data_IF_946354265694
#
_entry.id   IF_946354265694
#
_cell.length_a   1.000
_cell.length_b   1.000
_cell.length_c   1.000
_cell.angle_alpha   90.00
_cell.angle_beta   90.00
_cell.angle_gamma   90.00
#
_symmetry.space_group_name_H-M   'P 1'
#
loop_
_entity.id
_entity.type
_entity.pdbx_description
1 polymer ?
#
# COMPACT_ATOMS: atom_id res chain seq x y z
N UNK A 1 -28.24 -16.02 0.08
CA UNK A 1 -26.81 -16.92 0.62
C UNK A 1 -26.09 -15.73 0.93
N UNK A 2 -25.76 -16.03 2.64
CA UNK A 2 -24.59 -15.08 3.07
C UNK A 2 -23.54 -15.92 3.21
N UNK A 3 -22.38 -15.33 2.39
CA UNK A 3 -21.02 -15.76 2.07
C UNK A 3 -20.74 -15.65 3.57
N UNK A 4 -19.81 -16.78 4.34
CA UNK A 4 -19.39 -16.45 5.49
C UNK A 4 -18.36 -15.22 5.78
N UNK A 5 -18.19 -14.72 6.44
CA UNK A 5 -17.42 -13.27 6.71
C UNK A 5 -15.90 -13.58 6.72
N UNK A 6 -16.17 -14.79 7.66
CA UNK A 6 -14.75 -15.33 7.56
C UNK A 6 -13.84 -16.06 6.41
N UNK A 7 -14.55 -16.54 5.74
CA UNK A 7 -14.08 -17.40 4.07
C UNK A 7 -14.00 -15.85 3.00
N UNK A 8 -14.84 -14.77 3.36
CA UNK A 8 -14.66 -13.63 2.42
C UNK A 8 -13.37 -13.04 2.61
N UNK A 9 -12.80 -12.52 3.81
CA UNK A 9 -11.71 -12.00 4.39
C UNK A 9 -10.27 -13.01 4.00
N UNK A 10 -10.35 -14.40 3.97
CA UNK A 10 -9.34 -15.58 3.67
C UNK A 10 -9.74 -15.32 2.39
N UNK A 11 -10.46 -15.10 1.53
CA UNK A 11 -10.25 -14.86 0.22
C UNK A 11 -9.63 -14.12 -0.34
N UNK A 12 -9.99 -12.55 0.05
CA UNK A 12 -9.50 -11.43 0.06
C UNK A 12 -7.89 -11.28 0.17
N UNK A 13 -7.40 -12.23 1.38
CA UNK A 13 -6.19 -12.35 1.58
C UNK A 13 -5.26 -13.14 0.91
N UNK A 14 -6.27 -14.07 0.50
CA UNK A 14 -5.36 -15.15 -0.73
C UNK A 14 -5.49 -14.61 -1.96
N UNK A 15 -6.37 -13.34 -2.50
CA UNK A 15 -5.94 -12.72 -3.50
C UNK A 15 -5.12 -12.29 -3.87
N UNK A 16 -5.04 -11.10 -2.74
CA UNK A 16 -3.71 -10.11 -2.76
C UNK A 16 -2.52 -10.79 -2.64
N UNK A 17 -2.68 -11.75 -1.88
CA UNK A 17 -0.98 -12.79 -1.67
C UNK A 17 -0.86 -13.62 -2.70
N UNK A 18 -1.58 -13.60 -3.54
CA UNK A 18 -0.93 -14.25 -5.26
C UNK A 18 -0.84 -13.52 -6.62
N UNK A 19 -1.44 -12.19 -6.16
CA UNK A 19 -1.52 -11.12 -6.90
C UNK A 19 -2.31 -11.07 -8.17
N UNK A 20 -3.54 -11.80 -7.54
CA UNK A 20 -4.54 -11.81 -8.44
C UNK A 20 -5.79 -10.49 -8.11
N UNK A 21 -5.23 -9.34 -8.35
CA UNK A 21 -5.74 -8.13 -7.85
C UNK A 21 -7.59 -8.12 -8.66
N UNK A 22 -7.59 -8.57 -9.75
CA UNK A 22 -8.73 -8.15 -9.98
C UNK A 22 -10.20 -8.67 -9.04
N UNK A 23 -10.06 -10.22 -8.86
CA UNK A 23 -10.39 -10.93 -7.87
C UNK A 23 -10.64 -10.39 -6.58
N UNK A 24 -9.43 -9.58 -5.96
CA UNK A 24 -9.03 -9.32 -4.95
C UNK A 24 -10.02 -7.74 -4.99
N UNK A 25 -10.03 -6.93 -5.86
CA UNK A 25 -11.38 -6.11 -6.21
C UNK A 25 -12.63 -6.58 -6.55
N UNK A 26 -13.21 -7.16 -7.14
CA UNK A 26 -14.54 -7.91 -6.70
C UNK A 26 -14.55 -7.81 -5.76
N UNK A 27 -13.65 -9.14 -4.52
CA UNK A 27 -14.26 -9.11 -3.16
C UNK A 27 -14.16 -7.86 -2.32
N UNK A 28 -13.85 -6.94 -2.71
CA UNK A 28 -13.91 -5.83 -1.72
C UNK A 28 -15.20 -4.92 -1.97
N UNK A 29 -15.28 -5.05 -3.17
CA UNK A 29 -16.50 -4.48 -3.98
C UNK A 29 -17.72 -5.12 -3.15
N UNK A 30 -17.78 -6.58 -3.16
CA UNK A 30 -18.63 -7.07 -2.59
C UNK A 30 -19.14 -6.99 -0.68
N UNK A 31 -18.08 -6.21 -0.17
CA UNK A 31 -18.43 -5.77 1.33
C UNK A 31 -19.01 -4.45 1.35
N UNK A 32 -20.55 -5.22 1.50
CA UNK A 32 -21.72 -3.74 2.29
C UNK A 32 -21.31 -3.50 3.12
N UNK A 33 -20.63 -2.14 3.48
CA UNK A 33 -19.98 -1.53 4.31
C UNK A 33 -19.50 -2.06 5.75
N UNK A 34 -19.18 -3.30 5.56
CA UNK A 34 -17.70 -4.41 6.34
C UNK A 34 -16.17 -3.97 6.77
N UNK A 35 -16.01 -1.93 6.37
CA UNK A 35 -14.94 -1.38 6.40
C UNK A 35 -14.32 -2.14 7.38
N UNK A 36 -14.18 -2.30 8.55
CA UNK A 36 -13.68 -2.93 10.12
C UNK A 36 -12.84 -4.02 9.31
N UNK A 37 -13.24 -5.50 8.60
CA UNK A 37 -13.06 -6.70 7.94
C UNK A 37 -12.01 -6.71 6.86
N UNK A 38 -12.36 -5.25 5.60
CA UNK A 38 -11.24 -5.30 4.91
C UNK A 38 -10.02 -4.89 5.69
N UNK A 39 -10.15 -3.36 7.00
CA UNK A 39 -8.64 -3.53 7.76
C UNK A 39 -8.24 -4.47 8.09
N UNK A 40 -8.90 -5.23 8.70
CA UNK A 40 -8.23 -6.41 9.37
C UNK A 40 -7.30 -7.19 8.58
N UNK A 41 -7.72 -7.31 6.84
CA UNK A 41 -7.22 -7.79 6.20
C UNK A 41 -5.80 -7.06 5.70
N UNK A 42 -5.96 -6.01 5.20
CA UNK A 42 -5.12 -4.91 5.12
C UNK A 42 -3.68 -5.14 6.07
N UNK A 43 -4.63 -4.94 7.23
CA UNK A 43 -3.21 -5.24 8.43
C UNK A 43 -2.55 -6.57 8.98
N UNK A 44 -3.22 -7.36 8.25
CA UNK A 44 -2.73 -8.80 8.56
C UNK A 44 -1.88 -9.09 7.65
N UNK A 45 -2.22 -8.27 6.38
CA UNK A 45 -0.95 -8.47 5.43
C UNK A 45 0.16 -7.57 5.50
N UNK A 46 0.17 -6.29 6.15
CA UNK A 46 1.40 -5.27 6.55
C UNK A 46 1.98 -6.49 7.49
N UNK A 47 1.13 -6.55 8.25
CA UNK A 47 2.21 -7.61 9.78
C UNK A 47 2.86 -8.87 9.16
N UNK A 48 2.51 -9.33 8.47
CA UNK A 48 2.86 -10.63 7.83
C UNK A 48 4.05 -10.09 6.28
N UNK A 49 4.26 -8.45 6.36
CA UNK A 49 5.42 -8.02 5.42
C UNK A 49 5.06 -8.73 3.67
N UNK A 50 3.31 -8.47 3.92
CA UNK A 50 3.66 -9.47 2.55
C UNK A 50 3.59 -8.13 1.13
N UNK A 51 4.68 -8.64 0.12
CA UNK A 51 5.00 -8.42 -0.70
C UNK A 51 4.05 -7.42 -1.87
N UNK A 52 3.04 -8.22 -1.77
CA UNK A 52 2.18 -7.76 -2.46
C UNK A 52 1.28 -6.70 -2.61
N UNK A 53 1.21 -5.83 -0.97
CA UNK A 53 0.40 -5.31 -0.16
C UNK A 53 0.42 -3.76 -1.07
N UNK A 54 1.58 -3.21 -1.89
CA UNK A 54 1.75 -2.29 -2.16
C UNK A 54 1.25 -1.83 -3.65
N UNK A 55 1.61 -3.30 -4.26
CA UNK A 55 1.21 -3.27 -5.48
C UNK A 55 -0.23 -3.52 -5.85
N UNK A 56 -0.59 -4.21 -4.79
CA UNK A 56 -2.64 -3.83 -5.03
C UNK A 56 -2.80 -2.76 -4.44
N UNK A 57 -2.24 -1.93 -3.60
CA UNK A 57 -2.74 -0.32 -3.45
C UNK A 57 -2.45 0.55 -4.64
N UNK A 58 -1.73 0.12 -5.30
CA UNK A 58 -1.17 0.74 -6.38
C UNK A 58 -2.06 0.42 -7.57
N UNK A 59 -2.31 -0.73 -7.42
CA UNK A 59 -3.65 -1.23 -8.75
C UNK A 59 -5.04 -0.56 -8.71
N UNK A 60 -5.22 -0.44 -6.97
CA UNK A 60 -6.46 -0.11 -6.87
C UNK A 60 -6.46 1.71 -7.36
N UNK A 61 -5.42 2.59 -6.68
CA UNK A 61 -5.03 3.49 -7.34
C UNK A 61 -5.18 3.72 -9.15
N UNK A 62 -4.39 3.42 -9.91
CA UNK A 62 -4.55 3.07 -11.26
C UNK A 62 -5.79 2.65 -11.70
N UNK A 63 -6.60 2.06 -11.02
CA UNK A 63 -8.17 1.55 -11.70
C UNK A 63 -9.38 2.52 -11.62
N UNK A 64 -8.99 3.94 -11.07
CA UNK A 64 -9.39 4.66 -10.23
C UNK A 64 -10.47 4.51 -8.88
N UNK A 65 -10.26 3.65 -8.22
CA UNK A 65 -10.33 3.42 -6.74
C UNK A 65 -9.64 3.54 -5.87
N UNK A 66 -8.89 4.74 -5.97
CA UNK A 66 -8.10 5.83 -4.64
C UNK A 66 -8.95 5.93 -3.78
N UNK A 67 -10.17 6.14 -3.70
CA UNK A 67 -11.15 6.07 -2.51
C UNK A 67 -10.79 4.77 -1.63
N UNK A 68 -11.10 3.44 -1.65
CA UNK A 68 -10.61 2.44 -1.48
C UNK A 68 -9.09 2.19 -0.59
N UNK A 69 -8.23 3.02 -1.14
CA UNK A 69 -7.00 2.81 -0.84
C UNK A 69 -7.02 4.22 0.29
N UNK A 70 -7.76 5.10 0.23
CA UNK A 70 -7.33 6.23 1.18
C UNK A 70 -8.48 6.11 2.34
N UNK A 71 -9.12 4.91 2.21
CA UNK A 71 -10.31 4.23 3.42
C UNK A 71 -9.87 3.36 3.97
N UNK A 72 -9.17 2.44 3.47
CA UNK A 72 -8.22 1.29 4.53
C UNK A 72 -7.21 1.06 4.47
N UNK A 73 -5.82 1.55 3.88
CA UNK A 73 -5.13 1.43 3.87
C UNK A 73 -4.00 2.46 4.45
N UNK A 74 -2.87 2.32 5.76
CA UNK A 74 -2.25 3.41 5.63
C UNK A 74 -1.99 4.34 5.41
N UNK A 75 -2.10 5.88 5.77
CA UNK A 75 -1.72 7.28 5.07
C UNK A 75 -0.58 6.95 4.40
N UNK A 76 0.61 6.61 4.60
CA UNK A 76 1.44 6.17 4.19
C UNK A 76 1.43 5.96 2.11
N UNK A 77 0.26 5.11 2.34
CA UNK A 77 0.32 4.12 0.76
C UNK A 77 -0.16 5.43 -0.05
N UNK A 78 -1.17 6.28 0.63
CA UNK A 78 -1.41 7.43 -0.52
C UNK A 78 -0.63 8.59 -0.32
N UNK A 79 0.29 8.54 0.48
CA UNK A 79 1.24 9.57 0.61
C UNK A 79 2.57 9.08 -0.63
N UNK A 80 2.51 7.48 -0.89
CA UNK A 80 3.12 7.15 -1.76
C UNK A 80 2.77 7.20 -3.25
N UNK A 81 1.38 7.05 -3.27
CA UNK A 81 0.46 6.85 -4.28
C UNK A 81 0.41 8.32 -4.70
N UNK A 82 0.49 9.46 -4.11
CA UNK A 82 -0.18 10.16 -4.48
C UNK A 82 0.37 11.64 -5.22
N UNK A 83 1.82 10.69 -5.80
CA UNK A 83 2.93 11.78 -6.60
C UNK A 83 3.43 12.75 -5.83
N UNK A 84 2.89 13.43 -4.21
CA UNK A 84 3.18 15.19 -3.80
C UNK A 84 4.85 15.03 -3.23
N UNK A 85 4.84 16.52 -3.62
CA UNK A 85 6.36 15.85 -2.59
C UNK A 85 6.42 15.39 -1.23
N UNK A 86 7.00 14.56 -0.59
CA UNK A 86 6.87 13.87 0.55
C UNK A 86 8.25 14.09 1.07
N UNK A 87 8.92 13.75 2.66
CA UNK A 87 10.33 13.66 3.18
C UNK A 87 10.39 12.19 3.62
N UNK A 88 11.28 11.48 3.19
CA UNK A 88 12.00 10.18 3.81
C UNK A 88 12.98 10.63 4.73
N UNK A 89 12.27 9.63 5.65
CA UNK A 89 12.93 10.02 7.35
C UNK A 89 13.36 8.67 7.44
N UNK A 90 14.62 8.42 8.01
CA UNK A 90 14.99 7.17 8.37
C UNK A 90 14.98 7.26 9.89
N UNK A 91 14.01 5.77 10.59
CA UNK A 91 13.48 5.94 11.62
C UNK A 91 14.37 5.77 12.82
N UNK A 92 16.02 5.55 12.46
CA UNK A 92 16.81 4.77 13.70
C UNK A 92 17.55 6.33 13.53
N UNK A 93 17.78 7.84 12.90
CA UNK A 93 18.67 8.72 12.87
C UNK A 93 17.43 9.88 13.09
N UNK A 94 16.32 9.94 13.35
CA UNK A 94 15.86 10.86 12.56
C UNK A 94 16.08 11.95 11.53
N UNK A 95 16.58 11.43 10.55
CA UNK A 95 16.89 12.42 9.36
C UNK A 95 16.77 11.91 8.38
N UNK A 96 16.19 13.37 7.78
CA UNK A 96 15.78 13.03 6.29
C UNK A 96 16.42 12.57 4.60
N UNK A 97 16.09 12.24 3.99
CA UNK A 97 16.75 11.49 2.59
C UNK A 97 17.64 12.43 2.13
N UNK A 98 18.29 13.34 1.72
CA UNK A 98 19.01 14.07 0.64
C UNK A 98 20.24 13.92 0.12
N UNK A 99 20.08 14.61 -1.57
CA UNK A 99 21.22 14.58 -1.90
C UNK A 99 22.74 15.53 -2.16
N UNK A 100 23.49 14.87 -2.02
CA UNK A 100 24.76 15.71 -1.90
C UNK A 100 24.99 17.18 -3.21
N UNK A 101 25.63 18.55 -3.07
CA UNK A 101 25.38 19.06 -3.83
C UNK A 101 26.51 18.79 -5.13
N UNK A 102 27.37 18.03 -5.05
CA UNK A 102 28.71 17.24 -6.09
C UNK A 102 28.08 16.41 -7.26
N UNK A 103 28.29 15.90 -7.96
CA UNK A 103 28.21 15.13 -9.03
C UNK A 103 29.54 14.13 -9.27
N UNK A 104 29.30 12.99 -9.32
CA UNK A 104 30.47 12.08 -9.99
C UNK A 104 30.44 12.19 -11.39
N UNK A 105 31.46 11.37 -12.07
CA UNK A 105 31.74 11.54 -13.62
C UNK A 105 30.68 10.91 -14.20
N UNK A 106 29.63 10.23 -13.83
CA UNK A 106 28.34 10.19 -14.49
C UNK A 106 27.55 11.34 -14.27
N UNK A 107 27.14 12.62 -13.33
CA UNK A 107 26.37 12.94 -13.36
C UNK A 107 25.77 13.12 -12.25
N UNK A 108 25.42 11.82 -11.49
CA UNK A 108 24.83 11.18 -10.20
C UNK A 108 25.46 11.75 -9.07
N UNK A 109 24.73 12.34 -8.49
CA UNK A 109 24.61 12.63 -7.18
C UNK A 109 24.64 11.30 -5.95
N UNK A 110 25.51 11.80 -4.88
CA UNK A 110 25.44 10.87 -3.75
C UNK A 110 24.30 11.38 -2.63
N UNK A 111 23.78 10.19 -2.38
CA UNK A 111 22.68 10.06 -1.01
C UNK A 111 23.06 10.39 0.08
N UNK A 112 22.55 10.99 1.26
CA UNK A 112 22.91 11.23 2.42
C UNK A 112 21.57 11.51 3.08
N UNK A 113 22.01 11.62 4.94
CA UNK A 113 20.94 11.77 5.56
C UNK A 113 21.15 12.95 6.65
N UNK A 114 19.85 14.03 6.56
CA UNK A 114 20.49 15.05 6.75
C UNK A 114 20.10 16.35 6.25
#
# INVERSE_FOLDING_TARGET
MTLDTNKLQSKLYDCIAKSDYNNAQEILNSFNSENLLIKRVINSLLIASNPNILSFAYFLWRTGNSLSVTEFFPKEFVNILDGGFKTITNQRYDVPLKLGTGTDGDGDHTAYGG
#
